data_IF_209508983671
#
_entry.id   IF_209508983671
#
_cell.length_a   1.000
_cell.length_b   1.000
_cell.length_c   1.000
_cell.angle_alpha   90.00
_cell.angle_beta   90.00
_cell.angle_gamma   90.00
#
_symmetry.space_group_name_H-M   'P 1'
#
loop_
_entity.id
_entity.type
_entity.pdbx_description
1 polymer ?
#
# COMPACT_ATOMS: atom_id res chain seq x y z
N UNK A 1 -3.94 -28.29 21.77
CA UNK A 1 -2.35 -27.89 20.68
C UNK A 1 -3.39 -28.28 19.36
N UNK A 2 -3.23 -27.47 18.20
CA UNK A 2 -3.68 -27.78 16.81
C UNK A 2 -5.03 -26.83 16.84
N UNK A 3 -4.47 -26.33 15.56
CA UNK A 3 -5.06 -24.86 15.19
C UNK A 3 -6.06 -25.53 13.74
N UNK A 4 -7.53 -24.86 14.18
CA UNK A 4 -8.64 -25.46 12.66
C UNK A 4 -7.62 -24.05 11.24
N UNK A 5 -8.04 -25.13 10.01
CA UNK A 5 -7.79 -24.74 8.83
C UNK A 5 -8.83 -23.98 8.11
N UNK A 6 -8.62 -22.98 7.21
CA UNK A 6 -9.18 -22.17 6.69
C UNK A 6 -10.58 -21.18 6.72
N UNK A 7 -9.52 -20.18 7.35
CA UNK A 7 -10.46 -18.75 7.14
C UNK A 7 -9.82 -18.38 5.85
N UNK A 8 -10.87 -18.59 5.01
CA UNK A 8 -10.85 -17.75 3.01
C UNK A 8 -11.59 -16.19 3.55
N UNK A 9 -10.72 -15.66 4.49
CA UNK A 9 -10.78 -14.70 4.32
C UNK A 9 -10.00 -13.87 3.23
N UNK A 10 -10.65 -13.40 2.34
CA UNK A 10 -10.24 -11.99 1.08
C UNK A 10 -9.54 -11.18 2.09
N UNK A 11 -8.32 -11.32 2.49
CA UNK A 11 -8.07 -10.27 3.31
C UNK A 11 -7.46 -8.82 2.08
N UNK A 12 -8.37 -8.73 1.77
CA UNK A 12 -8.29 -6.39 2.22
C UNK A 12 -7.23 -6.24 3.08
N UNK A 13 -6.13 -5.76 2.83
CA UNK A 13 -4.93 -5.26 3.32
C UNK A 13 -5.66 -5.04 4.91
N UNK A 14 -5.26 -5.17 5.62
CA UNK A 14 -5.72 -4.93 7.05
C UNK A 14 -4.15 -4.81 7.70
N UNK A 15 -3.03 -4.63 7.00
CA UNK A 15 -1.43 -4.32 7.42
C UNK A 15 -1.96 -3.15 8.42
N UNK A 16 -1.93 -3.18 10.06
CA UNK A 16 -2.46 -2.01 10.69
C UNK A 16 -1.46 -1.24 10.09
N UNK A 17 -2.08 -0.06 9.94
CA UNK A 17 -1.02 1.20 9.96
C UNK A 17 -1.14 2.09 11.25
N UNK A 18 0.04 1.90 11.65
CA UNK A 18 0.66 2.71 13.07
C UNK A 18 1.43 4.05 12.92
N UNK A 19 0.66 5.12 13.01
CA UNK A 19 1.83 6.69 13.11
C UNK A 19 2.94 6.44 13.50
N UNK A 20 3.01 5.80 14.52
CA UNK A 20 4.42 5.56 15.30
C UNK A 20 5.73 5.17 14.39
N UNK A 21 5.49 4.19 13.12
CA UNK A 21 6.24 4.04 11.91
C UNK A 21 6.53 4.94 11.22
N UNK A 22 5.86 6.26 10.80
CA UNK A 22 5.36 7.31 10.32
C UNK A 22 7.08 8.50 10.49
N UNK A 23 7.33 9.15 9.70
CA UNK A 23 8.29 10.09 9.50
C UNK A 23 8.14 10.92 8.91
N UNK A 24 8.37 12.22 8.78
CA UNK A 24 8.21 13.31 8.21
C UNK A 24 8.93 13.35 6.89
N UNK A 25 8.63 13.26 5.80
CA UNK A 25 9.48 13.46 4.34
C UNK A 25 9.59 14.64 3.89
N UNK A 26 9.57 15.95 4.65
CA UNK A 26 10.08 17.34 4.38
C UNK A 26 11.67 17.41 5.01
N UNK A 27 12.76 17.51 4.12
CA UNK A 27 13.99 17.72 4.76
C UNK A 27 14.39 18.94 5.16
N UNK A 28 13.47 19.82 5.26
CA UNK A 28 13.16 21.28 5.63
C UNK A 28 13.03 21.20 7.12
N UNK A 29 12.18 19.99 7.66
CA UNK A 29 11.45 19.69 9.02
C UNK A 29 12.51 19.32 10.16
N UNK A 30 12.96 19.68 10.80
CA UNK A 30 13.70 19.63 12.21
C UNK A 30 13.37 17.62 12.37
N UNK A 31 12.23 17.16 12.32
CA UNK A 31 11.34 15.75 12.21
C UNK A 31 11.88 14.70 10.90
N UNK A 32 12.45 15.43 10.15
CA UNK A 32 13.22 15.08 9.10
C UNK A 32 13.48 13.08 8.97
N UNK A 33 12.72 12.29 8.60
CA UNK A 33 13.05 10.62 8.60
C UNK A 33 13.48 10.36 10.22
N UNK A 34 12.34 11.37 11.23
CA UNK A 34 12.74 10.16 12.63
C UNK A 34 11.10 9.97 13.01
N UNK A 35 11.12 8.76 13.45
CA UNK A 35 9.99 7.83 13.86
C UNK A 35 9.84 8.40 16.01
N UNK A 36 8.51 7.99 16.21
CA UNK A 36 8.06 8.17 16.90
C UNK A 36 8.16 9.51 18.03
N UNK A 37 7.89 10.50 17.03
CA UNK A 37 8.30 11.64 17.87
C UNK A 37 6.91 12.54 18.46
N UNK A 38 5.75 11.97 17.79
CA UNK A 38 4.41 12.54 18.16
C UNK A 38 4.21 14.00 17.52
N UNK A 39 4.81 14.10 16.42
CA UNK A 39 4.71 14.89 15.86
C UNK A 39 3.40 15.04 14.23
N UNK A 40 3.16 13.43 14.32
CA UNK A 40 2.32 13.18 12.96
C UNK A 40 0.85 12.71 13.73
N UNK A 41 0.01 13.26 13.16
CA UNK A 41 -1.60 13.11 13.25
C UNK A 41 -2.62 13.07 12.06
N UNK A 42 -3.41 12.18 12.13
CA UNK A 42 -4.16 11.45 11.23
C UNK A 42 -5.23 13.19 10.88
N UNK A 43 -4.87 13.62 9.94
CA UNK A 43 -5.79 14.53 8.73
C UNK A 43 -6.78 14.06 7.86
N UNK A 44 -6.84 12.82 7.56
CA UNK A 44 -7.84 12.63 6.31
C UNK A 44 -8.15 10.64 6.80
N UNK A 45 -9.06 10.72 6.33
CA UNK A 45 -9.79 8.85 6.59
C UNK A 45 -9.69 8.26 5.49
N UNK A 46 -10.14 8.52 4.23
CA UNK A 46 -10.33 7.90 2.78
C UNK A 46 -9.13 8.57 1.45
N UNK A 47 -8.48 8.89 1.36
CA UNK A 47 -7.35 7.78 1.81
C UNK A 47 -6.98 8.63 3.11
N UNK A 48 -6.23 7.46 4.06
CA UNK A 48 -5.78 7.56 4.98
C UNK A 48 -4.51 8.61 4.77
N UNK A 49 -5.04 9.82 4.98
CA UNK A 49 -3.69 10.82 5.06
C UNK A 49 -3.29 11.46 6.66
N UNK A 50 -2.02 11.79 6.27
CA UNK A 50 -1.22 12.28 7.82
C UNK A 50 -0.88 13.37 7.90
N UNK A 51 -0.59 14.06 8.65
CA UNK A 51 -0.18 15.69 9.19
C UNK A 51 1.18 15.74 9.62
N UNK A 52 2.33 16.64 9.41
CA UNK A 52 3.48 16.80 10.31
C UNK A 52 3.06 18.20 11.24
N UNK A 53 2.51 18.16 12.35
CA UNK A 53 2.09 19.09 12.63
C UNK A 53 3.11 19.86 13.46
N UNK A 54 4.01 19.94 13.05
CA UNK A 54 5.44 20.73 13.43
C UNK A 54 5.74 21.31 11.92
N UNK A 55 5.66 20.97 10.44
CA UNK A 55 5.98 21.94 9.30
C UNK A 55 4.75 21.63 8.61
N UNK A 56 3.48 21.32 8.82
CA UNK A 56 2.49 21.32 8.29
C UNK A 56 2.33 20.28 6.72
N UNK A 57 3.29 19.84 6.55
CA UNK A 57 3.25 18.68 5.36
C UNK A 57 2.42 17.74 5.47
N UNK A 58 1.64 17.31 4.39
CA UNK A 58 0.84 16.07 4.72
C UNK A 58 1.78 14.93 3.71
N UNK A 59 1.02 14.19 3.86
CA UNK A 59 1.48 12.59 2.96
C UNK A 59 -0.01 11.27 3.13
N UNK A 60 0.19 10.30 2.45
CA UNK A 60 -0.33 9.29 2.53
C UNK A 60 0.53 8.26 2.90
N UNK A 61 -0.77 7.45 4.12
CA UNK A 61 -0.32 6.72 5.41
C UNK A 61 1.07 5.84 4.21
N UNK A 62 0.35 5.15 3.26
CA UNK A 62 1.09 4.03 2.33
C UNK A 62 2.16 4.61 1.08
N UNK A 63 2.60 5.49 1.31
CA UNK A 63 3.13 6.28 0.11
C UNK A 63 4.59 5.81 -0.18
N UNK A 64 4.82 4.80 0.56
CA UNK A 64 6.38 3.96 0.12
C UNK A 64 5.98 2.28 -0.44
N UNK A 65 4.52 2.36 -0.47
CA UNK A 65 4.08 1.40 -0.92
C UNK A 65 3.93 1.07 -2.41
N UNK A 66 4.20 -0.15 -2.69
CA UNK A 66 4.21 -0.32 -4.16
C UNK A 66 2.92 0.37 -5.31
N UNK A 67 2.22 0.12 -4.21
CA UNK A 67 0.65 0.45 -4.83
C UNK A 67 0.53 2.10 -4.75
N UNK A 68 1.17 2.90 -4.26
CA UNK A 68 0.92 3.99 -4.24
C UNK A 68 0.95 4.94 -5.54
N UNK A 69 0.07 5.53 -5.78
CA UNK A 69 0.12 6.26 -7.09
C UNK A 69 -0.40 5.49 -8.36
N UNK A 70 -1.05 4.51 -8.26
CA UNK A 70 -1.95 3.79 -9.05
C UNK A 70 -3.24 4.11 -9.00
N UNK A 71 -4.02 4.70 -9.76
CA UNK A 71 -5.74 4.63 -10.21
C UNK A 71 -6.76 3.43 -9.71
N UNK A 72 -5.69 2.32 -9.79
CA UNK A 72 -6.57 0.70 -10.45
C UNK A 72 -7.00 1.12 -8.52
N UNK A 73 -8.12 -0.09 -8.96
CA UNK A 73 -8.50 -0.64 -7.50
C UNK A 73 -7.58 -1.26 -6.67
N UNK A 74 -7.14 -1.35 -5.32
CA UNK A 74 -6.33 -2.45 -4.50
C UNK A 74 -6.67 -3.49 -4.37
N UNK A 75 -7.71 -3.70 -4.68
CA UNK A 75 -8.43 -5.15 -4.68
C UNK A 75 -7.85 -5.75 -5.77
N UNK A 76 -7.88 -5.07 -7.26
CA UNK A 76 -7.34 -5.76 -8.24
C UNK A 76 -6.29 -6.18 -8.53
N UNK A 77 -5.32 -4.82 -8.06
CA UNK A 77 -4.02 -5.03 -7.99
C UNK A 77 -3.33 -6.19 -7.04
N UNK A 78 -3.57 -6.51 -5.93
CA UNK A 78 -3.80 -7.49 -5.20
C UNK A 78 -4.41 -8.87 -5.63
N UNK A 79 -5.13 -9.06 -5.99
CA UNK A 79 -5.32 -10.26 -6.74
C UNK A 79 -4.70 -10.40 -7.82
N UNK A 80 -4.15 -9.50 -8.78
CA UNK A 80 -3.06 -9.88 -10.13
C UNK A 80 -2.14 -10.40 -9.21
N UNK A 81 -1.18 -9.59 -8.23
CA UNK A 81 -0.08 -10.10 -7.75
C UNK A 81 -0.29 -11.70 -7.17
N UNK A 82 -0.99 -12.11 -6.72
CA UNK A 82 -1.18 -13.48 -5.93
C UNK A 82 -1.28 -14.68 -7.16
N UNK A 83 -2.22 -14.25 -8.54
CA UNK A 83 -2.20 -14.90 -9.45
C UNK A 83 -0.96 -14.84 -10.09
N UNK A 84 0.01 -13.35 -10.09
CA UNK A 84 1.60 -14.18 -10.64
C UNK A 84 2.39 -14.92 -9.76
N UNK A 85 2.17 -14.85 -8.47
CA UNK A 85 2.80 -16.03 -7.39
C UNK A 85 2.82 -17.39 -7.78
N UNK A 86 1.46 -17.34 -8.05
CA UNK A 86 0.65 -18.99 -8.60
C UNK A 86 1.49 -18.68 -9.96
N UNK A 87 1.99 -18.19 -10.84
CA UNK A 87 3.11 -18.75 -12.00
C UNK A 87 1.63 -18.17 -13.18
N UNK A 88 0.32 -17.92 -12.78
CA UNK A 88 -0.06 -17.49 -14.46
C UNK A 88 0.20 -16.50 -14.71
N UNK A 89 0.19 -16.87 -16.20
CA UNK A 89 0.83 -15.96 -17.24
C UNK A 89 -0.13 -14.40 -17.31
N UNK A 90 0.85 -13.49 -17.60
CA UNK A 90 0.18 -11.89 -17.48
C UNK A 90 -0.99 -11.34 -18.51
N UNK A 91 -1.18 -12.06 -19.03
CA UNK A 91 -2.85 -12.50 -20.27
C UNK A 91 -3.35 -13.27 -19.92
N UNK A 92 -3.39 -14.16 -19.02
CA UNK A 92 -4.51 -14.48 -18.30
C UNK A 92 -5.10 -13.79 -17.05
N UNK A 93 -4.21 -13.38 -16.23
CA UNK A 93 -4.64 -12.42 -14.79
C UNK A 93 -5.35 -11.42 -15.96
N UNK A 94 -4.67 -10.38 -16.84
CA UNK A 94 -5.10 -9.46 -17.22
C UNK A 94 -6.99 -9.77 -17.66
N UNK A 95 -7.22 -10.75 -18.06
CA UNK A 95 -8.39 -10.96 -18.75
C UNK A 95 -9.26 -11.71 -16.70
N UNK A 96 -8.64 -11.95 -16.22
CA UNK A 96 -9.43 -12.23 -14.91
C UNK A 96 -9.76 -11.07 -14.22
N UNK A 97 -8.73 -10.27 -13.85
CA UNK A 97 -9.04 -8.81 -13.37
C UNK A 97 -9.36 -7.64 -14.39
N UNK A 98 -9.67 -7.49 -15.51
CA UNK A 98 -10.26 -6.96 -16.45
C UNK A 98 -9.57 -5.73 -16.91
N UNK A 99 -8.20 -5.99 -17.32
CA UNK A 99 -6.97 -5.01 -17.63
C UNK A 99 -6.63 -5.16 -18.65
N UNK A 100 -5.62 -4.19 -19.14
CA UNK A 100 -4.97 -4.79 -20.48
C UNK A 100 -3.64 -5.95 -19.76
N UNK A 101 -2.98 -6.33 -20.63
CA UNK A 101 -1.73 -6.77 -19.81
C UNK A 101 -0.48 -5.83 -19.47
N UNK A 102 -0.93 -5.11 -20.19
CA UNK A 102 0.56 -4.05 -20.18
C UNK A 102 0.24 -2.98 -18.50
N UNK A 103 -0.86 -3.03 -17.80
CA UNK A 103 -1.32 -2.66 -17.02
C UNK A 103 -0.86 -3.56 -15.76
N UNK A 104 -1.07 -4.90 -15.93
CA UNK A 104 -0.67 -5.92 -15.31
C UNK A 104 0.80 -5.91 -15.16
N UNK A 105 1.45 -5.65 -16.32
CA UNK A 105 2.99 -5.87 -16.24
C UNK A 105 3.51 -4.34 -15.53
N UNK A 106 2.91 -3.79 -15.54
CA UNK A 106 2.96 -2.27 -14.66
C UNK A 106 3.14 -2.67 -13.79
N UNK A 107 2.36 -3.32 -12.97
CA UNK A 107 1.93 -3.83 -11.32
C UNK A 107 2.89 -4.65 -10.53
N UNK A 108 3.14 -5.46 -11.77
CA UNK A 108 4.01 -6.16 -11.80
C UNK A 108 5.80 -5.96 -11.67
N UNK A 109 6.18 -4.66 -12.31
CA UNK A 109 7.39 -4.11 -12.02
C UNK A 109 7.38 -3.42 -10.78
N UNK A 110 6.54 -2.73 -10.58
CA UNK A 110 6.50 -1.54 -9.22
C UNK A 110 6.55 -2.54 -8.03
N UNK A 111 5.99 -3.91 -7.75
CA UNK A 111 6.08 -4.52 -7.18
C UNK A 111 7.09 -5.51 -7.08
N UNK A 112 8.39 -5.70 -8.07
CA UNK A 112 9.61 -6.37 -8.03
C UNK A 112 10.48 -5.40 -7.62
N UNK A 113 10.01 -3.98 -6.94
CA UNK A 113 11.27 -2.77 -6.21
C UNK A 113 10.58 -3.18 -4.59
#
# INVERSE_FOLDING_TARGET
MWRPLYILTLSTMETPFTIRDQSCPNEACGFYQLKNQGNIVIHGKRPPRIKCTKCGKTWVAYRNEFHYGLRSDNRRIFAALKLLEQGMSVRKIASHVHVSPTTVQRWKSKASV
#
